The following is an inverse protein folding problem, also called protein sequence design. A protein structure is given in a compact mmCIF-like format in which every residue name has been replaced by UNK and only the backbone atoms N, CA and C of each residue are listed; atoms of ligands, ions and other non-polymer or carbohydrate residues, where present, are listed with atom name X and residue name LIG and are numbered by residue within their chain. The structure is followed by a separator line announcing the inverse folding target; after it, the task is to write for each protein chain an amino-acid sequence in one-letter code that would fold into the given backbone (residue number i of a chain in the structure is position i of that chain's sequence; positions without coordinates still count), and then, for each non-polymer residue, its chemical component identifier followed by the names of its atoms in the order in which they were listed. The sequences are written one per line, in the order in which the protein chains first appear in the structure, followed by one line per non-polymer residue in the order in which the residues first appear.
data_IF_156718119024
#
_entry.id   IF_156718119024
#
_cell.length_a   1.000
_cell.length_b   1.000
_cell.length_c   1.000
_cell.angle_alpha   90.00
_cell.angle_beta   90.00
_cell.angle_gamma   90.00
#
_symmetry.space_group_name_H-M   'P 1'
#
loop_
_entity.id
_entity.type
_entity.pdbx_description
1 polymer ?
#
# COMPACT_ATOMS: atom_id res chain seq x y z
N UNK A 1 -43.31 5.51 -10.59
CA UNK A 1 -42.57 5.78 -9.57
C UNK A 1 -41.20 6.38 -9.52
N UNK A 2 -41.06 7.94 -9.37
CA UNK A 2 -39.71 9.10 -9.67
C UNK A 2 -39.07 8.59 -8.07
N UNK A 3 -37.83 7.99 -8.08
CA UNK A 3 -37.22 8.23 -7.50
C UNK A 3 -36.86 9.30 -7.25
N UNK A 4 -36.97 10.71 -6.69
CA UNK A 4 -36.42 11.41 -6.09
C UNK A 4 -34.61 11.33 -5.98
N UNK A 5 -33.80 11.21 -6.91
CA UNK A 5 -32.69 11.51 -6.12
C UNK A 5 -32.36 12.31 -5.79
N UNK A 6 -32.34 12.43 -4.47
CA UNK A 6 -31.27 13.43 -3.45
C UNK A 6 -30.20 13.84 -4.00
N UNK A 7 -29.97 15.52 -4.71
CA UNK A 7 -29.05 16.20 -5.06
C UNK A 7 -28.33 16.25 -4.38
N UNK A 8 -27.36 15.13 -3.88
CA UNK A 8 -25.91 15.60 -2.66
C UNK A 8 -25.82 16.79 -3.34
N UNK A 9 -25.11 17.79 -2.08
CA UNK A 9 -24.29 18.98 -2.64
C UNK A 9 -22.57 18.53 -3.00
N UNK A 10 -22.38 19.66 -3.66
CA UNK A 10 -20.92 19.30 -4.45
C UNK A 10 -19.90 19.20 -3.33
N UNK A 11 -19.11 18.63 -3.12
CA UNK A 11 -18.22 18.73 -2.40
C UNK A 11 -16.85 19.59 -2.65
N UNK A 12 -16.15 19.67 -0.95
CA UNK A 12 -15.62 21.02 -1.49
C UNK A 12 -14.35 20.52 -1.81
N UNK A 13 -13.78 19.01 -1.94
CA UNK A 13 -12.71 18.51 -3.04
C UNK A 13 -13.00 18.74 -4.83
N UNK A 14 -14.28 18.26 -5.14
CA UNK A 14 -14.86 19.02 -6.20
C UNK A 14 -14.70 20.35 -6.77
N UNK A 15 -15.31 21.28 -6.10
CA UNK A 15 -14.85 22.73 -5.84
C UNK A 15 -13.36 22.97 -5.92
N UNK A 16 -12.58 22.25 -5.16
CA UNK A 16 -11.25 23.26 -4.92
C UNK A 16 -10.77 22.41 -6.57
N UNK A 17 -11.16 20.85 -6.87
CA UNK A 17 -10.42 20.71 -8.57
C UNK A 17 -11.04 21.83 -9.51
N UNK A 18 -12.38 21.98 -9.39
CA UNK A 18 -13.06 22.77 -10.15
C UNK A 18 -12.50 23.62 -10.48
N UNK A 19 -12.16 24.90 -9.44
CA UNK A 19 -11.30 25.93 -9.49
C UNK A 19 -10.01 25.85 -9.88
N UNK A 20 -9.47 25.26 -9.33
CA UNK A 20 -7.51 24.92 -10.02
C UNK A 20 -7.79 24.60 -11.58
N UNK A 21 -8.62 24.00 -12.07
CA UNK A 21 -8.97 23.63 -13.67
C UNK A 21 -8.86 24.99 -14.20
N UNK A 22 -10.03 25.75 -13.72
CA UNK A 22 -10.91 27.51 -14.02
C UNK A 22 -9.21 28.32 -14.22
N UNK A 23 -8.62 28.13 -12.69
CA UNK A 23 -7.41 29.33 -12.82
C UNK A 23 -5.50 29.00 -13.48
N UNK A 24 -6.18 27.73 -14.35
CA UNK A 24 -4.50 27.38 -15.49
C UNK A 24 -5.64 27.45 -16.48
N UNK A 25 -6.87 27.24 -16.83
CA UNK A 25 -7.15 26.96 -18.16
C UNK A 25 -7.89 28.41 -18.99
N UNK A 26 -9.05 28.47 -18.10
CA UNK A 26 -10.15 29.18 -18.34
C UNK A 26 -10.21 30.71 -18.00
N UNK A 27 -10.60 31.84 -18.49
CA UNK A 27 -10.92 32.76 -18.10
C UNK A 27 -12.38 32.77 -16.79
N UNK A 28 -13.01 33.51 -16.13
CA UNK A 28 -13.77 33.66 -15.53
C UNK A 28 -15.38 33.59 -16.31
N UNK A 29 -15.54 34.61 -17.40
CA UNK A 29 -16.47 34.86 -18.62
C UNK A 29 -16.66 33.41 -19.16
N UNK A 30 -15.47 32.76 -19.81
CA UNK A 30 -15.74 31.27 -20.22
C UNK A 30 -15.48 30.42 -19.27
N UNK A 31 -15.78 30.35 -18.50
CA UNK A 31 -15.99 29.93 -17.37
C UNK A 31 -17.33 29.38 -17.05
N UNK A 32 -17.70 30.82 -16.79
CA UNK A 32 -19.85 31.13 -16.31
C UNK A 32 -20.27 30.43 -17.94
N UNK A 33 -20.10 30.70 -18.90
CA UNK A 33 -20.33 30.27 -20.02
C UNK A 33 -20.73 28.93 -20.43
N UNK A 34 -19.68 28.07 -19.65
CA UNK A 34 -19.83 26.73 -19.80
C UNK A 34 -20.66 26.18 -18.33
N UNK A 35 -20.51 26.90 -17.26
CA UNK A 35 -21.57 26.35 -16.67
C UNK A 35 -22.89 26.28 -16.57
N UNK A 36 -23.52 27.84 -16.99
CA UNK A 36 -24.98 28.06 -17.98
C UNK A 36 -25.09 27.42 -19.00
N UNK A 37 -24.44 26.82 -19.83
CA UNK A 37 -24.71 26.20 -21.06
C UNK A 37 -24.89 24.54 -20.56
N UNK A 38 -24.25 23.80 -19.57
CA UNK A 38 -24.45 22.56 -19.18
C UNK A 38 -25.12 22.50 -18.62
N UNK A 39 -25.30 23.38 -17.23
CA UNK A 39 -25.58 23.14 -15.98
C UNK A 39 -26.64 23.72 -15.38
N UNK A 40 -27.15 25.19 -15.98
CA UNK A 40 -28.07 26.17 -15.95
C UNK A 40 -27.74 26.84 -14.57
N UNK A 41 -26.60 27.14 -14.06
CA UNK A 41 -25.78 27.93 -13.06
C UNK A 41 -24.72 28.77 -13.23
N UNK A 42 -24.71 29.67 -12.00
CA UNK A 42 -23.87 30.74 -12.66
C UNK A 42 -22.40 30.35 -11.32
N UNK A 43 -22.53 29.65 -11.28
CA UNK A 43 -21.57 28.92 -10.00
C UNK A 43 -21.12 27.54 -9.74
N UNK A 44 -20.23 26.86 -9.63
CA UNK A 44 -20.02 25.60 -9.32
C UNK A 44 -20.36 25.36 -7.91
N UNK A 45 -20.81 26.10 -6.89
CA UNK A 45 -21.10 26.06 -5.56
C UNK A 45 -22.69 25.63 -5.88
N UNK A 46 -23.41 25.38 -6.58
CA UNK A 46 -24.77 25.42 -6.90
C UNK A 46 -24.62 24.19 -7.82
N UNK A 47 -23.91 23.00 -8.41
CA UNK A 47 -23.71 21.59 -8.49
C UNK A 47 -24.04 21.16 -7.76
N UNK A 48 -24.75 20.16 -8.12
CA UNK A 48 -24.43 18.46 -7.80
C UNK A 48 -23.30 18.00 -7.47
N UNK A 49 -22.83 16.99 -6.74
CA UNK A 49 -22.20 15.96 -6.72
C UNK A 49 -22.01 15.22 -8.22
N UNK A 50 -22.90 14.72 -8.95
CA UNK A 50 -23.00 13.78 -10.19
C UNK A 50 -22.68 14.99 -11.16
N UNK A 51 -23.34 16.40 -11.10
CA UNK A 51 -22.54 17.81 -11.71
C UNK A 51 -21.51 18.09 -12.44
N UNK A 52 -20.94 17.89 -11.01
CA UNK A 52 -19.56 18.72 -10.90
C UNK A 52 -18.73 17.10 -11.32
N UNK A 53 -19.08 15.93 -11.06
CA UNK A 53 -18.41 15.01 -12.15
C UNK A 53 -18.38 15.00 -13.30
N UNK A 54 -19.47 15.23 -13.76
CA UNK A 54 -19.55 15.03 -15.01
C UNK A 54 -19.02 16.37 -15.81
N UNK A 55 -18.78 17.52 -15.22
CA UNK A 55 -17.98 19.04 -15.59
C UNK A 55 -16.73 18.40 -15.57
N UNK A 56 -15.88 17.46 -14.20
CA UNK A 56 -14.78 17.28 -14.44
C UNK A 56 -14.38 16.30 -15.46
N UNK A 57 -15.29 15.65 -15.90
CA UNK A 57 -14.81 14.62 -17.09
C UNK A 57 -14.65 15.45 -18.38
N UNK A 58 -15.79 16.04 -18.45
CA UNK A 58 -15.76 16.92 -19.68
C UNK A 58 -14.11 17.88 -19.88
N UNK A 59 -14.34 18.40 -18.75
CA UNK A 59 -12.70 19.08 -18.53
C UNK A 59 -11.16 18.78 -18.81
N UNK A 60 -11.25 17.20 -18.91
CA UNK A 60 -10.07 16.17 -19.21
C UNK A 60 -10.51 15.08 -20.36
N UNK A 61 -11.57 15.07 -20.87
CA UNK A 61 -12.06 15.09 -22.74
C UNK A 61 -11.77 16.45 -23.46
N UNK A 62 -11.41 17.38 -22.58
CA UNK A 62 -11.61 18.75 -23.54
C UNK A 62 -9.66 18.81 -23.48
N UNK A 63 -8.78 18.16 -23.09
CA UNK A 63 -7.03 17.84 -22.43
C UNK A 63 -7.05 18.77 -21.92
N UNK A 64 -8.07 19.35 -20.67
CA UNK A 64 -7.44 20.39 -19.47
C UNK A 64 -6.76 19.67 -18.44
N UNK A 65 -6.00 19.73 -18.20
CA UNK A 65 -4.88 19.64 -16.93
C UNK A 65 -5.46 19.22 -16.01
N UNK A 66 -6.56 18.33 -15.17
CA UNK A 66 -6.97 17.73 -14.54
C UNK A 66 -6.65 17.01 -13.31
N UNK A 67 -6.05 17.47 -12.31
CA UNK A 67 -5.17 17.19 -10.98
C UNK A 67 -5.66 15.76 -10.98
N UNK A 68 -5.08 14.53 -11.44
CA UNK A 68 -5.04 13.26 -10.62
C UNK A 68 -5.49 13.27 -9.32
N UNK A 69 -6.55 13.19 -8.36
CA UNK A 69 -6.92 12.81 -7.48
C UNK A 69 -5.60 12.12 -6.86
N UNK A 70 -5.00 12.47 -5.98
CA UNK A 70 -3.88 11.68 -5.28
C UNK A 70 -5.04 11.12 -4.30
N UNK A 71 -5.50 9.79 -4.65
CA UNK A 71 -6.24 8.68 -3.80
C UNK A 71 -5.11 8.75 -2.94
N UNK A 72 -5.67 9.23 -1.67
CA UNK A 72 -4.80 8.58 -0.27
C UNK A 72 -4.85 7.57 -0.29
N UNK A 73 -4.12 6.73 -1.08
CA UNK A 73 -3.69 5.32 -1.11
C UNK A 73 -4.21 4.96 0.36
N UNK A 74 -5.80 4.63 0.57
CA UNK A 74 -5.96 3.51 1.53
C UNK A 74 -5.37 2.17 0.69
N UNK A 75 -4.03 1.82 1.04
CA UNK A 75 -3.58 0.88 0.20
C UNK A 75 -3.49 1.37 -1.46
N UNK A 76 -2.11 1.88 -1.44
CA UNK A 76 -1.56 1.25 -3.27
C UNK A 76 -1.52 0.19 -3.26
N UNK A 77 -2.19 -0.94 -3.61
CA UNK A 77 -2.18 -2.05 -3.90
C UNK A 77 -1.61 -2.06 -5.29
N UNK A 78 -0.41 -1.96 -5.15
CA UNK A 78 0.81 -1.89 -6.32
C UNK A 78 0.42 -3.71 -7.11
N UNK A 79 -0.20 -3.49 -8.52
CA UNK A 79 0.17 -4.91 -8.93
C UNK A 79 1.04 -5.43 -8.73
N UNK A 80 1.43 -6.09 -7.78
CA UNK A 80 2.14 -7.00 -7.32
C UNK A 80 1.35 -8.33 -7.53
N UNK A 81 1.52 -8.85 -8.94
CA UNK A 81 1.62 -10.20 -9.75
C UNK A 81 1.55 -11.38 -8.51
N UNK A 82 0.01 -11.45 -8.28
CA UNK A 82 -1.34 -11.98 -7.08
C UNK A 82 0.24 -13.29 -6.76
N UNK A 83 1.05 -13.70 -6.20
CA UNK A 83 1.58 -14.20 -5.69
C UNK A 83 -0.14 -15.17 -4.54
N UNK A 84 -0.71 -16.27 -4.97
CA UNK A 84 -1.38 -16.78 -4.52
C UNK A 84 -1.54 -16.56 -3.04
N UNK A 85 -2.26 -15.90 -2.01
CA UNK A 85 -2.32 -15.47 -0.46
C UNK A 85 -2.31 -16.83 -0.64
N UNK A 86 -1.12 -17.16 0.04
CA UNK A 86 -0.22 -18.35 1.30
C UNK A 86 -1.69 -18.51 1.89
N UNK A 87 -2.48 -19.40 2.24
CA UNK A 87 -3.73 -19.94 3.08
C UNK A 87 -3.46 -19.36 4.44
N UNK A 88 -4.54 -18.05 4.66
CA UNK A 88 -3.91 -17.45 5.91
C UNK A 88 -4.31 -18.99 6.61
N UNK A 89 -3.34 -19.27 7.88
CA UNK A 89 -3.78 -20.10 8.58
C UNK A 89 -5.22 -20.27 9.40
N UNK A 90 -6.20 -21.00 9.31
CA UNK A 90 -7.42 -20.79 9.42
C UNK A 90 -7.96 -20.10 11.01
N UNK A 91 -7.84 -19.09 11.07
CA UNK A 91 -8.49 -18.72 12.39
C UNK A 91 -9.98 -19.55 12.44
N UNK A 92 -9.24 -20.51 13.48
CA UNK A 92 -9.65 -21.12 14.16
C UNK A 92 -10.84 -20.15 15.48
N UNK A 93 -12.20 -21.21 14.64
CA UNK A 93 -13.25 -20.41 15.22
C UNK A 93 -13.29 -19.53 16.80
N UNK A 94 -13.47 -18.30 16.57
CA UNK A 94 -13.33 -17.21 17.75
C UNK A 94 -12.45 -16.33 17.65
N UNK A 95 -12.77 -15.14 18.57
CA UNK A 95 -11.49 -14.06 18.88
C UNK A 95 -10.14 -14.43 19.68
N UNK A 96 -9.55 -15.86 19.66
CA UNK A 96 -8.69 -16.14 20.11
C UNK A 96 -7.52 -15.67 19.27
N UNK A 97 -6.65 -15.20 19.83
CA UNK A 97 -5.64 -14.97 19.16
C UNK A 97 -4.36 -15.60 19.90
N UNK A 98 -3.39 -16.66 18.96
CA UNK A 98 -2.42 -17.72 19.43
C UNK A 98 -1.19 -17.10 19.16
N UNK A 99 -0.57 -17.19 20.24
CA UNK A 99 0.36 -16.87 21.29
C UNK A 99 1.68 -17.07 20.58
N UNK A 100 2.82 -16.97 19.70
CA UNK A 100 3.95 -17.56 19.41
C UNK A 100 4.94 -18.19 20.29
N UNK A 101 5.10 -19.09 19.92
CA UNK A 101 5.86 -20.41 20.27
C UNK A 101 7.24 -20.38 20.63
N UNK A 102 7.41 -20.56 21.90
CA UNK A 102 8.80 -20.65 22.07
C UNK A 102 9.77 -20.94 20.86
N UNK A 103 9.53 -22.31 19.73
CA UNK A 103 10.27 -22.15 18.48
C UNK A 103 10.18 -21.28 17.33
N UNK A 104 9.08 -20.60 17.44
CA UNK A 104 9.11 -19.79 16.22
C UNK A 104 9.74 -18.52 17.61
N UNK A 105 10.37 -17.96 18.28
CA UNK A 105 11.07 -16.73 18.75
C UNK A 105 12.69 -17.97 18.78
N UNK A 106 12.83 -18.54 18.66
CA UNK A 106 14.35 -19.53 18.78
C UNK A 106 14.45 -19.00 17.46
N UNK A 107 13.32 -19.72 16.40
CA UNK A 107 14.16 -19.66 14.52
C UNK A 107 13.84 -17.90 14.25
N UNK A 108 13.17 -17.08 14.84
CA UNK A 108 13.70 -15.82 14.48
C UNK A 108 15.00 -15.35 15.04
N UNK A 109 15.61 -15.58 16.14
CA UNK A 109 16.93 -15.71 16.88
C UNK A 109 17.86 -15.83 15.62
N UNK A 110 17.65 -17.34 15.62
CA UNK A 110 18.74 -18.20 14.23
C UNK A 110 19.11 -17.00 13.06
N UNK A 111 17.46 -16.66 12.48
CA UNK A 111 17.56 -16.35 11.02
C UNK A 111 17.76 -14.25 10.82
N UNK A 112 18.06 -14.14 12.79
CA UNK A 112 18.25 -13.03 12.46
C UNK A 112 20.26 -12.86 13.08
N UNK A 113 20.87 -13.53 13.56
CA UNK A 113 21.92 -13.52 13.35
C UNK A 113 22.76 -14.31 12.17
N UNK A 114 21.80 -14.73 11.33
CA UNK A 114 22.66 -14.95 9.77
C UNK A 114 22.69 -13.54 9.34
N UNK A 115 22.08 -12.52 9.80
CA UNK A 115 22.11 -11.05 8.85
C UNK A 115 23.10 -10.45 9.47
N UNK A 116 23.74 -9.53 8.48
CA UNK A 116 24.66 -9.01 8.77
C UNK A 116 23.73 -7.73 8.88
N UNK A 117 23.20 -7.11 10.22
CA UNK A 117 22.78 -5.65 11.08
C UNK A 117 23.94 -4.17 10.30
N UNK A 118 23.20 -3.21 10.28
CA UNK A 118 23.87 -1.95 10.25
C UNK A 118 24.33 -1.42 11.09
N UNK A 119 23.46 -1.73 12.09
CA UNK A 119 23.15 -1.00 13.49
C UNK A 119 22.78 -2.15 14.41
N UNK A 120 23.10 -2.10 16.03
CA UNK A 120 23.32 -2.82 17.47
C UNK A 120 21.99 -2.99 17.32
N UNK A 121 20.63 -2.46 17.10
CA UNK A 121 19.34 -2.97 17.30
C UNK A 121 18.63 -3.10 15.74
N UNK A 122 19.31 -3.54 14.99
CA UNK A 122 18.86 -3.79 13.50
C UNK A 122 17.73 -4.55 13.74
N UNK A 123 17.60 -5.65 14.48
CA UNK A 123 16.21 -6.71 14.65
C UNK A 123 15.06 -5.81 14.65
N UNK A 124 15.09 -4.81 15.87
CA UNK A 124 14.37 -4.15 16.62
C UNK A 124 13.97 -3.17 15.72
N UNK A 125 14.56 -2.47 14.98
CA UNK A 125 13.96 -1.35 14.19
C UNK A 125 13.50 -1.77 12.57
N UNK A 126 14.19 -2.91 12.60
CA UNK A 126 13.48 -3.46 11.23
C UNK A 126 12.30 -3.88 11.26
N UNK A 127 11.96 -4.66 12.25
CA UNK A 127 10.19 -5.14 12.96
C UNK A 127 9.60 -3.74 13.03
N UNK A 128 9.87 -2.94 13.64
CA UNK A 128 9.53 -1.46 13.85
C UNK A 128 8.65 -0.99 12.63
N UNK A 129 9.75 -0.70 11.62
CA UNK A 129 9.69 -0.06 10.72
C UNK A 129 9.07 -0.87 9.34
N UNK A 130 9.04 -1.82 9.37
CA UNK A 130 8.77 -2.68 8.37
C UNK A 130 7.09 -3.55 8.58
N UNK A 131 7.24 -4.44 10.03
CA UNK A 131 5.42 -4.72 10.12
C UNK A 131 4.90 -3.94 11.43
N UNK A 132 5.56 -3.08 11.90
CA UNK A 132 4.70 -2.09 12.76
C UNK A 132 4.71 -2.74 13.99
N UNK A 133 5.57 -3.39 14.30
CA UNK A 133 5.45 -3.95 15.78
C UNK A 133 6.93 -3.97 16.47
N UNK A 134 7.29 -3.60 17.46
CA UNK A 134 8.40 -3.90 18.28
C UNK A 134 8.94 -5.15 19.10
N UNK A 135 8.12 -6.27 19.16
CA UNK A 135 7.99 -7.44 19.58
C UNK A 135 7.26 -8.55 19.27
N UNK A 136 7.44 -9.39 18.87
CA UNK A 136 6.71 -10.32 18.82
C UNK A 136 6.02 -11.03 19.52
N UNK A 137 4.24 -11.38 19.47
CA UNK A 137 3.59 -11.17 20.54
C UNK A 137 2.53 -12.67 20.15
N UNK A 138 2.13 -12.67 19.19
CA UNK A 138 1.43 -13.62 18.28
C UNK A 138 2.52 -14.54 17.38
N UNK A 139 1.65 -15.57 17.41
CA UNK A 139 1.87 -16.48 15.99
C UNK A 139 1.81 -15.68 15.00
N UNK A 140 0.90 -14.98 14.74
CA UNK A 140 0.79 -13.99 12.92
C UNK A 140 2.20 -13.14 12.96
N UNK A 141 2.48 -12.28 14.07
CA UNK A 141 3.75 -11.40 13.97
C UNK A 141 5.18 -12.10 13.95
N UNK A 142 4.69 -13.58 14.49
CA UNK A 142 6.04 -14.68 14.24
C UNK A 142 6.28 -15.03 12.85
N UNK A 143 5.05 -15.57 12.25
CA UNK A 143 5.43 -15.70 10.73
C UNK A 143 5.61 -14.51 9.92
N UNK A 144 4.83 -13.76 10.31
CA UNK A 144 5.55 -12.33 9.47
C UNK A 144 7.11 -11.99 9.77
N UNK A 145 7.63 -12.06 11.24
CA UNK A 145 9.14 -11.83 11.09
C UNK A 145 9.69 -12.84 10.59
N UNK A 146 9.74 -14.20 10.69
CA UNK A 146 10.48 -15.16 10.02
C UNK A 146 10.24 -15.15 8.59
N UNK A 147 9.14 -15.17 7.73
CA UNK A 147 9.36 -14.81 6.37
C UNK A 147 10.14 -13.68 6.39
N UNK A 148 9.74 -12.81 6.66
CA UNK A 148 10.74 -11.33 6.43
C UNK A 148 11.96 -11.49 6.26
N UNK A 149 12.68 -11.90 7.80
CA UNK A 149 14.26 -12.46 7.89
C UNK A 149 14.72 -13.30 6.66
N UNK A 150 14.16 -14.30 6.34
CA UNK A 150 14.62 -15.67 5.45
C UNK A 150 14.46 -14.43 4.02
N UNK A 151 13.70 -13.44 3.75
CA UNK A 151 13.98 -12.62 2.55
C UNK A 151 14.95 -11.49 2.07
N UNK A 152 15.24 -11.36 3.79
CA UNK A 152 16.10 -10.59 3.93
C UNK A 152 17.65 -11.40 4.04
N UNK A 153 17.51 -12.27 4.57
CA UNK A 153 19.00 -12.81 4.88
C UNK A 153 19.18 -13.20 3.03
N UNK A 154 17.99 -13.92 1.67
CA UNK A 154 18.64 -14.50 0.80
C UNK A 154 18.82 -12.99 -0.14
N UNK A 155 18.25 -12.02 -0.06
CA UNK A 155 18.47 -10.49 -0.52
C UNK A 155 19.96 -10.29 -0.31
N UNK A 156 20.66 -10.32 0.67
CA UNK A 156 22.15 -10.41 1.49
C UNK A 156 22.93 -11.25 0.41
N UNK A 157 22.81 -12.48 0.40
CA UNK A 157 23.43 -13.16 -0.19
C UNK A 157 23.44 -13.18 -1.48
N UNK A 158 21.95 -12.63 -2.17
CA UNK A 158 22.60 -12.59 -3.19
C UNK A 158 22.90 -11.34 -3.81
N UNK A 159 22.99 -10.28 -3.04
CA UNK A 159 24.05 -9.04 -2.83
C UNK A 159 25.34 -9.43 -2.85
N UNK A 160 25.63 -10.02 -2.34
CA UNK A 160 27.29 -10.53 -1.94
C UNK A 160 27.57 -11.41 -3.06
N UNK A 161 26.95 -12.46 -3.50
CA UNK A 161 27.38 -13.45 -3.99
C UNK A 161 26.74 -13.59 -5.60
N UNK A 162 25.92 -13.03 -5.88
CA UNK A 162 25.11 -13.36 -7.21
C UNK A 162 23.82 -13.81 -7.13
N UNK A 163 23.22 -14.44 -8.15
CA UNK A 163 22.01 -15.08 -8.29
C UNK A 163 22.02 -16.80 -7.75
N UNK A 164 23.44 -16.80 -7.75
CA UNK A 164 23.51 -18.55 -7.87
C UNK A 164 24.40 -18.78 -6.54
N UNK A 165 23.69 -18.40 -5.68
CA UNK A 165 24.40 -18.17 -4.50
C UNK A 165 24.07 -19.76 -3.51
N UNK A 166 22.95 -19.79 -3.39
CA UNK A 166 22.76 -21.53 -2.93
C UNK A 166 22.89 -22.35 -3.72
N UNK A 167 24.01 -22.40 -4.74
CA UNK A 167 24.85 -24.14 -5.22
C UNK A 167 25.85 -23.44 -4.92
N UNK A 168 26.93 -22.55 -3.77
CA UNK A 168 27.99 -22.06 -3.28
C UNK A 168 28.10 -23.18 -1.91
N UNK A 169 29.41 -23.47 -1.61
CA UNK A 169 29.71 -24.15 -0.25
C UNK A 169 30.08 -23.12 0.61
N UNK A 170 29.52 -22.73 1.80
CA UNK A 170 30.16 -21.94 2.90
C UNK A 170 30.46 -22.40 4.19
N UNK A 171 31.75 -21.97 4.62
CA UNK A 171 32.52 -22.02 5.70
C UNK A 171 31.04 -21.66 6.76
N UNK A 172 30.30 -21.33 6.92
CA UNK A 172 29.36 -21.14 8.15
C UNK A 172 28.04 -22.20 8.16
N UNK A 173 28.41 -23.42 8.56
CA UNK A 173 27.32 -24.28 9.12
C UNK A 173 25.73 -23.82 9.34
N UNK A 174 26.00 -22.18 9.66
CA UNK A 174 24.26 -21.91 9.99
C UNK A 174 23.62 -21.68 8.71
N UNK A 175 24.75 -21.15 7.77
CA UNK A 175 24.01 -20.85 6.50
C UNK A 175 24.01 -22.27 5.24
N UNK A 176 24.76 -23.32 5.34
CA UNK A 176 24.43 -24.72 5.02
C UNK A 176 23.13 -25.51 5.13
N UNK A 177 23.05 -25.06 6.84
CA UNK A 177 21.41 -25.69 7.20
C UNK A 177 20.26 -24.93 6.82
N UNK A 178 20.67 -23.57 7.02
CA UNK A 178 19.55 -22.89 6.12
C UNK A 178 19.14 -23.43 4.27
N UNK A 179 20.33 -23.48 3.59
CA UNK A 179 20.11 -24.24 2.50
C UNK A 179 19.66 -25.09 2.17
N UNK A 180 19.90 -26.37 3.07
CA UNK A 180 19.30 -27.64 3.46
C UNK A 180 17.91 -27.51 3.50
N UNK A 181 17.64 -26.82 4.65
CA UNK A 181 16.12 -26.69 5.28
C UNK A 181 15.40 -25.92 3.98
N UNK A 182 15.50 -25.61 3.15
CA UNK A 182 14.78 -24.34 2.18
C UNK A 182 15.23 -24.45 0.79
N UNK A 183 15.67 -25.61 0.17
CA UNK A 183 16.29 -25.90 -1.17
C UNK A 183 14.92 -27.17 -1.32
#
# INVERSE_FOLDING_TARGET
MNRSTERLPITKAQIKMIKSIQGKNLDDVEYREILEKHFRVTSCTQLSQMQAGRLIDMFAEWGFFVPKRRVKSVGKVKEVKRVEKVKRVEIVEGKVVRLASREQHEKIAALASLITWRVEDGLYLWMEKRMGFSRVRTAQEAYLAIEGLKKMFENQMKAKYGTDWWARAYEDDAIMRYIEEHK
#
